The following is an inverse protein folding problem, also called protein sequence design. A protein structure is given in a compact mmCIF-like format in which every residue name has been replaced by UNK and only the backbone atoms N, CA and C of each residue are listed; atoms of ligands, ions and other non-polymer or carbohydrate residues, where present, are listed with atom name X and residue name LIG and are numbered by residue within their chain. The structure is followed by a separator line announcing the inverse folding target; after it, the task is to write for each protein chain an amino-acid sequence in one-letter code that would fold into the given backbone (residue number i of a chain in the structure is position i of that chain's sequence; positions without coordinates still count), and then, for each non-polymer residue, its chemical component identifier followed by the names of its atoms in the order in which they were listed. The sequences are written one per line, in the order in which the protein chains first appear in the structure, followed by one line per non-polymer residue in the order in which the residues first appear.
data_IF_538665612613
#
_entry.id   IF_538665612613
#
_cell.length_a   1.000
_cell.length_b   1.000
_cell.length_c   1.000
_cell.angle_alpha   90.00
_cell.angle_beta   90.00
_cell.angle_gamma   90.00
#
_symmetry.space_group_name_H-M   'P 1'
#
loop_
_entity.id
_entity.type
_entity.pdbx_description
1 polymer ?
#
# COMPACT_ATOMS: atom_id res chain seq x y z
N UNK A 1 1.18 5.98 10.05
CA UNK A 1 0.47 5.36 9.53
C UNK A 1 -0.43 4.50 10.74
N UNK A 2 -1.57 4.30 9.56
CA UNK A 2 -2.39 3.19 10.54
C UNK A 2 -2.19 1.49 10.14
N UNK A 3 -1.32 2.00 9.09
CA UNK A 3 -0.61 0.16 8.80
C UNK A 3 -0.73 -0.84 10.20
N UNK A 4 -0.48 -2.23 9.88
CA UNK A 4 0.11 -3.10 10.83
C UNK A 4 0.42 -4.28 10.24
N UNK A 5 1.64 -4.66 10.05
CA UNK A 5 1.71 -6.20 9.49
C UNK A 5 2.54 -7.06 10.66
N UNK A 6 1.56 -8.34 10.14
CA UNK A 6 1.69 -9.64 11.36
C UNK A 6 3.71 -9.85 10.89
N UNK A 7 4.89 -10.10 12.03
CA UNK A 7 5.99 -10.35 11.72
C UNK A 7 6.41 -11.71 11.17
N UNK A 8 5.59 -12.67 11.41
CA UNK A 8 5.43 -13.53 11.08
C UNK A 8 5.68 -14.49 9.31
N UNK A 9 4.53 -13.92 8.95
CA UNK A 9 3.88 -13.78 7.20
C UNK A 9 3.51 -12.87 6.71
N UNK A 10 3.95 -11.70 7.16
CA UNK A 10 3.96 -10.31 6.18
C UNK A 10 2.88 -10.00 5.97
N UNK A 11 1.27 -10.21 6.13
CA UNK A 11 0.00 -9.94 5.90
C UNK A 11 0.32 -8.29 7.17
N UNK A 12 -0.65 -7.75 5.85
CA UNK A 12 -0.88 -6.23 5.87
C UNK A 12 -2.21 -6.04 6.68
N UNK A 13 -2.48 -5.32 7.75
CA UNK A 13 -4.02 -4.64 8.53
C UNK A 13 -4.00 -2.63 8.31
N UNK A 14 -4.89 -2.67 8.22
CA UNK A 14 -4.99 -1.02 8.96
C UNK A 14 -6.09 -1.12 10.19
N UNK A 15 -5.75 -0.07 10.82
CA UNK A 15 -6.77 0.32 12.15
C UNK A 15 -7.56 0.18 12.06
N UNK A 16 -8.22 1.12 10.96
CA UNK A 16 -9.44 1.39 10.50
C UNK A 16 -10.16 0.54 9.68
N UNK A 17 -9.54 0.89 7.62
CA UNK A 17 -10.25 0.24 6.76
C UNK A 17 -10.03 -1.29 7.14
N UNK A 18 -8.99 -1.99 7.56
CA UNK A 18 -8.66 -3.30 7.28
C UNK A 18 -8.54 -4.04 8.99
N UNK A 19 -9.45 -4.22 9.88
CA UNK A 19 -8.89 -3.81 11.23
C UNK A 19 -8.95 -5.84 11.39
N UNK A 20 -7.83 -5.81 12.35
CA UNK A 20 -7.84 -7.59 12.30
C UNK A 20 -8.94 -8.26 13.53
N UNK A 21 -9.55 -9.28 13.47
CA UNK A 21 -11.00 -9.62 14.06
C UNK A 21 -10.06 -9.99 15.68
N UNK A 22 -9.31 -9.91 15.97
CA UNK A 22 -8.04 -9.74 17.67
C UNK A 22 -7.56 -8.85 17.49
N UNK A 23 -7.27 -8.44 18.07
CA UNK A 23 -6.21 -7.06 18.12
C UNK A 23 -4.83 -7.46 18.94
N UNK A 24 -4.18 -6.87 17.93
CA UNK A 24 -2.92 -7.58 17.69
C UNK A 24 -2.58 -8.83 17.39
N UNK A 25 -3.49 -9.15 16.81
CA UNK A 25 -2.83 -10.71 16.26
C UNK A 25 -3.66 -10.85 14.63
N UNK A 26 -2.46 -11.87 13.65
CA UNK A 26 -2.83 -12.01 12.77
C UNK A 26 -4.08 -13.00 12.60
N UNK A 27 -5.37 -12.63 12.17
CA UNK A 27 -6.21 -13.59 11.77
C UNK A 27 -5.72 -15.10 10.69
N UNK A 28 -4.60 -14.83 9.88
CA UNK A 28 -3.97 -15.49 8.94
C UNK A 28 -3.00 -16.96 9.96
N UNK A 29 -2.75 -16.83 10.80
CA UNK A 29 -1.39 -17.44 11.43
C UNK A 29 -1.16 -16.87 13.32
N UNK A 30 -1.73 -16.38 13.48
CA UNK A 30 -2.13 -16.03 14.98
C UNK A 30 -0.68 -14.84 15.42
N UNK A 31 0.19 -14.90 14.24
CA UNK A 31 1.38 -14.00 14.80
C UNK A 31 1.06 -12.77 15.35
N UNK A 32 2.20 -11.60 16.19
CA UNK A 32 2.05 -10.53 16.22
C UNK A 32 2.15 -9.31 14.90
N UNK A 33 1.33 -8.63 15.57
CA UNK A 33 0.81 -7.32 14.37
C UNK A 33 1.83 -6.55 14.55
N UNK A 34 2.67 -5.89 14.11
CA UNK A 34 3.73 -4.80 14.68
C UNK A 34 3.09 -3.35 13.50
N UNK A 35 3.87 -2.16 14.64
CA UNK A 35 3.33 -0.96 13.06
C UNK A 35 4.78 -0.99 12.95
N UNK A 36 5.41 -0.80 11.64
CA UNK A 36 6.87 -1.23 11.14
C UNK A 36 7.61 0.70 11.72
N UNK A 37 8.64 0.59 11.58
CA UNK A 37 9.35 1.67 12.44
C UNK A 37 9.27 2.76 11.55
N UNK A 38 9.28 2.47 10.08
CA UNK A 38 9.14 3.00 9.13
C UNK A 38 8.11 3.90 8.60
N UNK A 39 7.18 3.67 9.53
CA UNK A 39 5.78 4.24 9.76
C UNK A 39 5.02 5.38 10.36
N UNK A 40 5.93 5.86 11.04
CA UNK A 40 6.48 6.73 11.84
C UNK A 40 6.11 8.06 11.02
N UNK A 41 5.00 9.23 11.56
CA UNK A 41 5.25 10.43 10.79
C UNK A 41 5.68 11.30 10.12
N UNK A 42 6.87 11.44 10.68
CA UNK A 42 8.20 11.96 10.18
C UNK A 42 8.97 11.06 8.91
N UNK A 43 9.12 9.86 9.68
CA UNK A 43 9.97 8.79 8.62
C UNK A 43 8.75 9.01 7.43
N UNK A 44 7.46 8.76 7.03
CA UNK A 44 6.76 8.92 6.22
C UNK A 44 6.24 10.12 5.56
N UNK A 45 6.40 11.22 5.59
CA UNK A 45 7.22 12.48 5.35
C UNK A 45 7.75 12.67 4.53
N UNK A 46 9.12 12.39 5.07
CA UNK A 46 10.04 12.14 4.40
C UNK A 46 10.41 10.76 3.38
N UNK A 47 10.05 10.03 3.30
CA UNK A 47 9.94 9.22 2.16
C UNK A 47 8.77 9.57 1.59
N UNK A 48 7.79 9.92 1.50
CA UNK A 48 7.36 11.07 0.46
C UNK A 48 7.51 11.94 -0.40
N UNK A 49 8.28 13.42 0.50
CA UNK A 49 9.30 13.64 -0.28
C UNK A 49 10.09 13.11 -1.31
N UNK A 50 10.93 11.73 -0.88
CA UNK A 50 11.92 11.16 -1.66
C UNK A 50 11.06 10.71 -2.43
N UNK A 51 10.07 10.26 -2.48
CA UNK A 51 9.25 9.30 -3.35
C UNK A 51 8.89 10.34 -4.75
N UNK A 52 8.56 11.98 -4.69
CA UNK A 52 8.03 12.63 -5.28
C UNK A 52 9.26 13.00 -5.87
N UNK A 53 10.44 13.43 -5.48
CA UNK A 53 11.71 13.62 -5.78
C UNK A 53 12.46 12.27 -6.64
N UNK A 54 12.43 11.51 -6.33
CA UNK A 54 13.45 10.31 -7.07
C UNK A 54 12.15 9.34 -7.66
N UNK A 55 11.33 8.79 -7.66
CA UNK A 55 10.27 7.84 -8.29
C UNK A 55 9.56 8.53 -9.01
N UNK A 56 8.71 9.67 -8.43
CA UNK A 56 7.33 9.83 -9.26
C UNK A 56 7.81 10.66 -11.06
N UNK A 57 9.01 10.75 -11.58
CA UNK A 57 9.59 11.29 -12.17
C UNK A 57 9.67 9.85 -13.39
N UNK A 58 9.44 8.69 -13.22
CA UNK A 58 9.27 7.29 -13.76
C UNK A 58 8.00 7.02 -14.39
N UNK A 59 7.17 8.40 -13.91
CA UNK A 59 5.88 8.39 -14.53
C UNK A 59 6.16 8.94 -16.19
N UNK A 60 6.94 10.02 -15.90
CA UNK A 60 6.87 10.62 -17.71
C UNK A 60 7.78 9.62 -18.45
N UNK A 61 8.69 8.79 -17.78
CA UNK A 61 9.71 7.65 -18.26
C UNK A 61 8.82 6.92 -18.97
N UNK A 62 7.67 6.50 -18.35
CA UNK A 62 6.89 5.17 -18.91
C UNK A 62 6.23 5.31 -19.65
N UNK A 63 5.31 6.75 -19.29
CA UNK A 63 4.70 7.85 -20.14
C UNK A 63 5.37 7.59 -21.68
N UNK A 64 6.41 8.45 -22.28
CA UNK A 64 6.77 8.79 -23.04
C UNK A 64 7.34 7.27 -23.82
N UNK A 65 7.12 6.12 -23.21
CA UNK A 65 7.29 4.96 -24.11
C UNK A 65 5.83 4.27 -24.47
N UNK A 66 4.76 4.73 -24.16
CA UNK A 66 3.38 4.33 -23.81
C UNK A 66 3.06 3.08 -23.29
N UNK A 67 3.71 2.99 -21.73
CA UNK A 67 3.53 1.73 -21.25
C UNK A 67 3.02 2.25 -19.73
N UNK A 68 2.56 3.76 -19.71
CA UNK A 68 1.86 4.32 -18.19
C UNK A 68 0.18 3.64 -18.76
N UNK A 69 -0.27 2.90 -17.55
CA UNK A 69 -1.76 3.15 -17.43
C UNK A 69 -1.84 3.57 -16.06
N UNK A 70 -2.43 4.88 -15.82
CA UNK A 70 -3.12 5.08 -14.78
C UNK A 70 -4.33 4.66 -14.11
N UNK A 71 -4.14 3.88 -12.89
CA UNK A 71 -5.68 3.49 -12.31
C UNK A 71 -5.32 4.18 -10.53
N UNK A 72 -6.89 4.95 -10.86
CA UNK A 72 -7.29 5.87 -9.45
C UNK A 72 -7.67 4.93 -8.38
N UNK A 73 -6.64 5.04 -7.05
CA UNK A 73 -7.26 4.18 -5.87
C UNK A 73 -8.38 4.13 -5.52
N UNK A 74 -9.66 2.95 -5.10
CA UNK A 74 -10.80 3.28 -4.46
C UNK A 74 -10.83 3.15 -3.11
N UNK A 75 -11.75 3.54 -2.89
CA UNK A 75 -12.06 3.50 -1.02
C UNK A 75 -12.52 1.82 -0.96
N UNK A 76 -13.08 0.96 -1.66
CA UNK A 76 -12.58 -0.12 -1.36
C UNK A 76 -11.37 -0.96 -2.35
N UNK A 77 -11.10 -1.98 -1.88
CA UNK A 77 -9.82 -2.28 -2.55
C UNK A 77 -10.29 -3.32 -3.31
N UNK A 78 -11.21 -3.98 -3.74
CA UNK A 78 -12.07 -4.83 -4.69
C UNK A 78 -12.25 -4.18 -5.88
N UNK A 79 -12.73 -2.67 -5.68
CA UNK A 79 -12.61 -1.50 -6.83
C UNK A 79 -11.49 -1.55 -7.61
N UNK A 80 -10.56 -1.10 -6.83
CA UNK A 80 -9.35 -1.10 -7.13
C UNK A 80 -8.50 -1.86 -7.91
N UNK A 81 -9.16 -3.34 -7.37
CA UNK A 81 -8.55 -4.35 -8.07
C UNK A 81 -9.24 -4.70 -9.46
N UNK A 82 -10.14 -4.67 -9.41
CA UNK A 82 -11.14 -4.29 -10.65
C UNK A 82 -10.60 -3.59 -11.81
N UNK A 83 -10.70 -2.32 -11.10
CA UNK A 83 -10.10 -1.40 -12.22
C UNK A 83 -8.61 -1.67 -13.11
N UNK A 84 -7.76 -2.07 -12.11
CA UNK A 84 -6.29 -2.87 -12.48
C UNK A 84 -6.11 -3.45 -13.76
N UNK A 85 -7.25 -4.98 -13.56
CA UNK A 85 -7.22 -5.75 -13.89
C UNK A 85 -7.61 -5.24 -15.57
N UNK A 86 -8.57 -4.45 -15.44
CA UNK A 86 -9.40 -4.42 -16.63
C UNK A 86 -8.32 -3.05 -17.44
N UNK A 87 -7.80 -2.45 -17.05
CA UNK A 87 -6.21 -1.48 -17.78
C UNK A 87 -4.91 -2.17 -17.92
N UNK A 88 -5.00 -3.67 -17.67
CA UNK A 88 -3.74 -4.76 -18.25
C UNK A 88 -4.64 -5.47 -19.45
N UNK A 89 -5.90 -5.77 -19.47
CA UNK A 89 -6.30 -6.36 -20.89
C UNK A 89 -6.99 -6.05 -22.14
N UNK A 90 -7.11 -4.30 -21.76
CA UNK A 90 -7.35 -3.39 -22.37
C UNK A 90 -6.37 -2.94 -23.69
#
# INVERSE_FOLDING_TARGET
SGRRVCEDCGASYHLLYKKPKVEGKCDICAGTLVQRRDDRPDTVKARLKEYHTKTEPLKDYYQKQGKLTVVEGQEDVSDTSRLTLAAIEA
#
